data_IF_778929719561
#
_entry.id   IF_778929719561
#
_cell.length_a   1.000
_cell.length_b   1.000
_cell.length_c   1.000
_cell.angle_alpha   90.00
_cell.angle_beta   90.00
_cell.angle_gamma   90.00
#
_symmetry.space_group_name_H-M   'P 1'
#
loop_
_entity.id
_entity.type
_entity.pdbx_description
1 polymer ?
#
# COMPACT_ATOMS: atom_id res chain seq x y z
N UNK A 1 -7.43 14.45 -3.97
CA UNK A 1 -5.91 14.80 -4.07
C UNK A 1 -5.69 15.13 -5.07
N UNK A 2 -4.64 15.78 -5.65
CA UNK A 2 -4.18 16.33 -7.02
C UNK A 2 -2.76 15.23 -6.75
N UNK A 3 -2.83 14.66 -7.60
CA UNK A 3 -1.31 13.50 -7.56
C UNK A 3 -0.84 13.51 -9.07
N UNK A 4 0.29 14.03 -9.19
CA UNK A 4 1.01 13.68 -10.48
C UNK A 4 0.89 12.65 -11.02
N UNK A 5 0.05 12.32 -12.23
CA UNK A 5 0.42 11.58 -13.02
C UNK A 5 -0.12 10.31 -12.50
N UNK A 6 -1.66 10.39 -11.24
CA UNK A 6 -2.52 9.41 -10.93
C UNK A 6 -3.05 8.25 -11.25
N UNK A 7 -3.42 8.50 -12.75
CA UNK A 7 -3.74 7.32 -13.68
C UNK A 7 -2.88 6.52 -13.92
N UNK A 8 -1.60 7.00 -13.81
CA UNK A 8 -0.59 5.54 -14.09
C UNK A 8 -0.42 4.65 -12.53
N UNK A 9 -0.42 5.38 -11.41
CA UNK A 9 -0.74 4.99 -10.51
C UNK A 9 -1.57 4.40 -9.99
N UNK A 10 -2.80 4.50 -10.01
CA UNK A 10 -3.99 4.06 -10.28
C UNK A 10 -4.15 1.98 -11.08
N UNK A 11 -3.11 2.74 -12.37
CA UNK A 11 -3.11 1.47 -13.15
C UNK A 11 -2.09 0.05 -12.86
N UNK A 12 -1.07 0.84 -12.65
CA UNK A 12 0.12 0.24 -11.78
C UNK A 12 -0.53 -0.88 -10.38
N UNK A 13 -1.17 0.14 -10.06
CA UNK A 13 -1.96 -0.61 -8.48
C UNK A 13 -2.91 -1.84 -8.84
N UNK A 14 -3.96 -1.31 -10.01
CA UNK A 14 -4.70 -2.31 -10.38
C UNK A 14 -4.30 -3.86 -11.06
N UNK A 15 -2.89 -3.67 -11.79
CA UNK A 15 -1.88 -4.07 -12.15
C UNK A 15 -1.01 -5.30 -11.16
N UNK A 16 -0.43 -4.64 -9.85
CA UNK A 16 0.24 -5.57 -8.67
C UNK A 16 -1.39 -5.94 -8.19
N UNK A 17 -1.83 -5.60 -7.89
CA UNK A 17 -3.23 -5.93 -6.99
C UNK A 17 -3.91 -7.09 -7.61
N UNK A 18 -3.68 -7.42 -9.25
CA UNK A 18 -4.37 -8.55 -9.46
C UNK A 18 -3.21 -9.40 -10.23
N UNK A 19 -1.70 -8.88 -9.91
CA UNK A 19 -0.47 -10.44 -10.08
C UNK A 19 -0.67 -10.68 -8.45
N UNK A 20 -0.62 -9.98 -7.50
CA UNK A 20 -0.43 -10.18 -5.81
C UNK A 20 -1.65 -11.46 -5.57
N UNK A 21 -3.06 -11.18 -6.55
CA UNK A 21 -4.15 -12.16 -6.32
C UNK A 21 -3.61 -13.55 -7.18
N UNK A 22 -3.58 -13.57 -8.18
CA UNK A 22 -2.96 -14.62 -8.98
C UNK A 22 -1.79 -15.45 -8.45
N UNK A 23 -1.03 -14.77 -8.01
CA UNK A 23 0.20 -15.13 -7.51
C UNK A 23 -0.34 -15.98 -5.92
N UNK A 24 -1.44 -15.54 -5.05
CA UNK A 24 -1.93 -15.34 -3.61
C UNK A 24 -0.74 -15.11 -2.66
N UNK A 25 -0.02 -13.84 -3.37
CA UNK A 25 0.43 -13.05 -2.35
C UNK A 25 -0.87 -12.27 -1.22
N UNK A 26 -0.64 -11.97 -0.31
CA UNK A 26 -1.55 -10.94 0.55
C UNK A 26 -0.94 -9.66 0.50
N UNK A 27 -2.26 -8.99 0.31
CA UNK A 27 -2.12 -7.46 -0.20
C UNK A 27 -2.66 -7.00 1.09
N UNK A 28 -2.07 -5.72 1.89
CA UNK A 28 -2.18 -4.87 2.51
C UNK A 28 -2.38 -3.53 2.69
N UNK A 29 -4.14 -2.93 2.65
CA UNK A 29 -4.17 -1.56 2.29
C UNK A 29 -4.15 -0.69 3.10
N UNK A 30 -3.62 0.98 3.43
CA UNK A 30 -3.84 1.44 4.30
C UNK A 30 -4.59 2.89 3.68
N UNK A 31 -5.34 3.24 4.54
CA UNK A 31 -5.71 4.46 3.76
C UNK A 31 -6.07 5.67 5.30
N UNK A 32 -5.47 6.39 4.43
CA UNK A 32 -4.78 8.30 5.31
C UNK A 32 -6.53 8.73 5.40
N UNK A 33 -6.49 8.81 6.94
CA UNK A 33 -7.78 9.73 7.58
C UNK A 33 -8.98 10.05 6.42
N UNK A 34 -9.38 8.85 6.10
CA UNK A 34 -10.51 8.77 5.12
C UNK A 34 -11.80 9.76 5.34
N UNK A 35 -11.67 10.52 6.74
CA UNK A 35 -12.44 12.10 6.61
C UNK A 35 -12.07 12.99 5.81
N UNK A 36 -10.89 13.11 5.74
CA UNK A 36 -10.75 14.02 4.98
C UNK A 36 -10.01 13.93 3.63
N UNK A 37 -9.77 12.52 3.48
CA UNK A 37 -9.02 12.37 2.09
C UNK A 37 -9.90 11.41 1.36
N UNK A 38 -10.87 11.01 1.90
CA UNK A 38 -11.92 9.49 1.25
C UNK A 38 -11.15 8.41 1.26
N UNK A 39 -12.08 7.09 0.92
CA UNK A 39 -11.67 5.90 0.75
C UNK A 39 -10.31 5.94 -0.11
N UNK A 40 -9.78 4.53 -0.16
CA UNK A 40 -9.04 3.57 -1.33
C UNK A 40 -10.03 3.60 -2.58
N UNK A 41 -9.61 4.46 -3.53
CA UNK A 41 -9.93 4.58 -5.14
C UNK A 41 -10.00 3.16 -5.50
N UNK A 42 -11.27 2.63 -5.61
CA UNK A 42 -11.90 1.13 -5.97
C UNK A 42 -10.86 0.40 -7.65
N UNK A 43 -10.79 1.28 -8.45
CA UNK A 43 -9.80 1.33 -9.23
C UNK A 43 -8.86 0.62 -9.15
N UNK A 44 -8.08 0.62 -8.03
CA UNK A 44 -6.76 0.07 -7.79
C UNK A 44 -6.58 -1.08 -7.45
N UNK A 45 -8.01 -1.88 -8.06
CA UNK A 45 -8.38 -3.33 -8.09
C UNK A 45 -9.28 -3.70 -9.74
N UNK A 46 -8.71 -4.52 -10.09
CA UNK A 46 -9.31 -5.20 -10.82
C UNK A 46 -10.58 -5.75 -11.03
N UNK A 47 -10.72 -5.96 -10.22
CA UNK A 47 -11.99 -6.27 -9.44
C UNK A 47 -12.49 -5.44 -7.75
N UNK A 48 -13.36 -4.28 -8.14
CA UNK A 48 -13.56 -3.75 -6.27
C UNK A 48 -13.90 -4.67 -5.35
N UNK A 49 -14.17 -5.82 -5.53
CA UNK A 49 -14.84 -7.14 -4.23
C UNK A 49 -13.37 -7.25 -3.39
N UNK A 50 -12.41 -7.26 -4.33
CA UNK A 50 -11.31 -7.84 -3.70
C UNK A 50 -10.47 -6.87 -2.71
N UNK A 51 -11.01 -5.10 -2.74
CA UNK A 51 -10.47 -4.60 -1.68
C UNK A 51 -11.66 -4.51 -0.53
N UNK A 52 -12.74 -4.90 -0.92
CA UNK A 52 -13.80 -5.62 0.33
C UNK A 52 -13.42 -6.69 0.83
N UNK A 53 -13.14 -7.33 0.65
CA UNK A 53 -12.66 -8.91 1.20
C UNK A 53 -11.80 -8.64 1.87
N UNK A 54 -10.97 -7.81 2.04
CA UNK A 54 -9.81 -7.55 2.97
C UNK A 54 -10.04 -6.08 3.70
N UNK A 55 -9.41 -5.93 5.24
CA UNK A 55 -9.24 -4.74 5.83
C UNK A 55 -8.76 -3.91 4.98
N UNK A 56 -8.66 -2.81 5.12
CA UNK A 56 -8.20 -1.13 4.76
C UNK A 56 -8.18 -0.83 6.30
N UNK A 57 -6.94 -1.07 6.13
CA UNK A 57 -6.28 -0.21 7.90
C UNK A 57 -6.84 1.46 7.87
N UNK A 58 -7.35 1.93 8.91
CA UNK A 58 -7.65 3.50 8.56
C UNK A 58 -5.99 4.23 9.00
N UNK A 59 -5.43 5.00 8.94
CA UNK A 59 -4.59 5.36 9.84
C UNK A 59 -4.02 6.96 9.92
N UNK A 60 -3.28 7.58 11.04
CA UNK A 60 -2.82 9.07 10.68
C UNK A 60 -1.69 8.97 10.70
N UNK A 61 -0.93 8.00 11.22
CA UNK A 61 0.98 7.73 10.54
C UNK A 61 0.35 7.92 9.17
N UNK A 62 2.10 8.32 8.72
CA UNK A 62 2.50 8.54 7.65
C UNK A 62 3.10 7.01 6.84
N UNK A 63 3.43 6.52 8.15
CA UNK A 63 3.90 5.26 7.67
C UNK A 63 2.81 4.28 7.49
N UNK A 64 3.13 3.20 7.54
CA UNK A 64 1.92 2.18 6.77
C UNK A 64 2.41 1.39 8.67
N UNK A 65 3.27 1.41 9.42
CA UNK A 65 4.12 0.61 9.96
C UNK A 65 3.41 0.64 11.63
N UNK A 66 1.76 1.14 11.53
CA UNK A 66 1.23 1.15 13.19
C UNK A 66 0.46 0.07 13.31
N UNK A 67 1.01 -0.51 15.04
CA UNK A 67 0.83 -1.38 15.35
C UNK A 67 -0.73 -2.30 14.92
N UNK A 68 -1.85 -2.19 14.25
CA UNK A 68 -2.66 -2.88 13.64
C UNK A 68 -2.14 -3.25 12.49
N UNK A 69 -1.19 -2.64 11.46
CA UNK A 69 -0.56 -3.47 10.58
C UNK A 69 0.48 -4.49 10.91
N UNK A 70 0.83 -4.16 12.12
CA UNK A 70 2.22 -4.94 12.40
C UNK A 70 2.04 -6.41 12.97
N UNK A 71 0.38 -5.84 13.72
CA UNK A 71 -0.14 -7.18 14.55
C UNK A 71 -0.83 -8.11 13.03
N UNK A 72 -1.20 -7.52 12.39
CA UNK A 72 -2.01 -8.32 10.71
C UNK A 72 -0.86 -9.05 10.08
N UNK A 73 0.33 -8.39 10.03
CA UNK A 73 1.83 -9.03 9.05
C UNK A 73 1.96 -10.05 9.95
N UNK A 74 1.89 -9.93 11.06
CA UNK A 74 2.59 -11.30 12.15
C UNK A 74 1.24 -12.25 12.17
N UNK A 75 0.30 -12.20 11.44
CA UNK A 75 -0.75 -12.99 11.64
C UNK A 75 -0.21 -14.17 10.82
N UNK A 76 -0.96 -15.60 10.64
CA UNK A 76 -1.11 -16.74 9.87
C UNK A 76 -1.60 -16.37 8.72
N UNK A 77 -2.13 -15.27 8.44
CA UNK A 77 -2.89 -14.91 6.94
C UNK A 77 -1.91 -14.54 6.01
N UNK A 78 -0.81 -13.52 6.40
CA UNK A 78 -0.49 -13.21 5.82
C UNK A 78 0.59 -13.98 5.75
N UNK A 79 1.29 -14.67 6.58
CA UNK A 79 2.78 -15.67 6.88
C UNK A 79 3.54 -14.80 8.11
N UNK A 80 4.01 -14.88 9.22
CA UNK A 80 4.76 -14.17 10.07
C UNK A 80 5.93 -13.66 9.96
N UNK A 81 6.56 -15.36 9.21
CA UNK A 81 8.10 -15.29 8.63
C UNK A 81 8.46 -14.05 7.32
N UNK A 82 7.20 -13.58 6.76
CA UNK A 82 7.63 -12.42 5.30
C UNK A 82 8.79 -11.72 5.33
N UNK A 83 9.60 -11.83 4.81
CA UNK A 83 10.53 -10.44 5.04
C UNK A 83 10.41 -9.35 3.72
N UNK A 84 9.76 -9.85 2.31
CA UNK A 84 10.39 -9.23 1.26
C UNK A 84 8.65 -8.64 1.10
N UNK A 85 8.56 -6.98 0.82
CA UNK A 85 7.40 -6.11 0.70
C UNK A 85 7.50 -5.67 -0.78
N UNK A 86 6.82 -5.84 -1.32
CA UNK A 86 6.48 -5.07 -2.60
C UNK A 86 5.55 -3.30 -2.49
N UNK A 87 6.33 -2.62 -2.16
CA UNK A 87 5.18 -1.43 -2.04
C UNK A 87 5.21 -0.51 -3.38
N UNK A 88 3.76 0.39 -2.98
CA UNK A 88 3.32 1.31 -4.33
C UNK A 88 2.69 2.21 -3.09
N UNK A 89 2.17 3.31 -4.15
CA UNK A 89 0.78 3.93 -3.22
C UNK A 89 1.35 5.35 -3.30
N UNK A 90 0.83 6.51 -2.24
CA UNK A 90 0.99 8.21 -2.30
C UNK A 90 0.91 7.92 -1.12
N UNK A 91 2.13 9.05 -1.02
CA UNK A 91 2.58 10.09 -1.37
C UNK A 91 4.11 9.43 -1.25
N UNK A 92 4.58 9.75 -2.38
CA UNK A 92 5.63 9.09 -2.72
C UNK A 92 7.20 9.22 -1.60
N UNK A 93 7.22 10.81 -1.23
CA UNK A 93 8.02 11.12 -0.30
C UNK A 93 7.12 11.51 0.77
N UNK A 94 6.50 10.97 1.14
CA UNK A 94 5.59 11.31 2.32
C UNK A 94 5.27 9.20 2.86
N UNK A 95 3.96 9.05 2.88
CA UNK A 95 3.99 7.62 3.34
C UNK A 95 4.56 6.57 2.73
N UNK A 96 4.88 6.39 1.34
CA UNK A 96 5.80 5.61 0.99
C UNK A 96 7.30 5.54 1.26
N UNK A 97 8.12 6.25 1.87
CA UNK A 97 9.01 6.45 1.74
C UNK A 97 9.29 6.48 3.29
N UNK A 98 8.41 6.89 3.85
CA UNK A 98 8.52 6.49 5.84
C UNK A 98 7.95 4.92 6.11
N UNK A 99 6.86 4.52 5.46
CA UNK A 99 6.84 2.91 5.24
C UNK A 99 8.46 2.37 4.79
N UNK A 100 9.23 2.27 3.71
CA UNK A 100 9.90 1.30 3.50
C UNK A 100 11.29 1.80 4.24
N UNK A 101 11.55 3.01 5.15
CA UNK A 101 12.32 3.00 5.98
C UNK A 101 11.98 2.46 7.05
N UNK A 102 10.35 2.83 7.90
CA UNK A 102 10.45 1.73 8.85
C UNK A 102 10.53 0.15 8.73
N UNK A 103 10.26 -0.37 7.56
CA UNK A 103 10.40 -1.67 7.12
C UNK A 103 11.83 -1.54 6.76
N UNK A 104 12.41 -1.25 6.44
CA UNK A 104 14.05 -1.60 5.93
C UNK A 104 14.54 -1.52 7.96
N UNK A 105 14.59 -0.72 8.65
CA UNK A 105 14.92 -0.46 9.73
C UNK A 105 14.56 -1.76 10.95
N UNK A 106 13.03 -2.35 10.68
CA UNK A 106 12.96 -3.55 10.98
C UNK A 106 13.93 -4.93 10.44
N UNK A 107 14.67 -4.51 9.31
CA UNK A 107 15.47 -5.78 9.06
C UNK A 107 14.39 -6.57 7.59
N UNK A 108 13.78 -5.77 6.61
CA UNK A 108 12.76 -6.36 5.99
C UNK A 108 13.66 -6.00 4.72
N UNK A 109 13.30 -6.49 3.80
CA UNK A 109 13.19 -6.35 2.16
C UNK A 109 12.24 -5.52 1.61
N UNK A 110 12.62 -4.28 0.87
CA UNK A 110 11.77 -3.43 0.05
C UNK A 110 11.98 -3.35 -1.46
N UNK A 111 11.05 -3.70 -1.48
CA UNK A 111 10.75 -3.21 -3.25
C UNK A 111 9.91 -2.17 -3.27
N UNK A 112 10.20 -0.69 -4.11
CA UNK A 112 9.11 -0.08 -4.55
C UNK A 112 8.69 0.12 -5.89
N UNK A 113 7.87 0.02 -6.11
CA UNK A 113 7.27 0.05 -7.48
C UNK A 113 6.97 1.14 -7.93
N UNK A 114 8.47 1.89 -8.44
CA UNK A 114 8.39 3.13 -9.03
C UNK A 114 7.37 3.75 -9.90
N UNK A 115 6.55 3.05 -10.97
CA UNK A 115 5.42 3.34 -11.46
C UNK A 115 4.21 3.15 -10.87
N UNK A 116 4.19 3.44 -9.48
CA UNK A 116 3.66 2.78 -9.18
C UNK A 116 3.25 3.57 -7.77
N UNK A 117 4.18 4.39 -7.79
CA UNK A 117 4.23 5.86 -6.80
C UNK A 117 4.19 6.87 -7.18
N UNK A 118 3.62 8.14 -6.56
CA UNK A 118 3.34 9.79 -7.05
C UNK A 118 3.54 10.50 -5.72
N UNK A 119 3.96 11.69 -5.95
CA UNK A 119 3.37 13.06 -5.31
C UNK A 119 2.73 13.98 -5.92
N UNK A 120 2.53 15.10 -5.11
CA UNK A 120 1.48 16.32 -5.72
C UNK A 120 2.42 16.98 -7.24
N UNK A 121 3.75 17.06 -6.60
CA UNK A 121 4.79 17.52 -7.25
C UNK A 121 5.57 16.45 -8.12
N UNK A 122 5.98 16.09 -9.29
CA UNK A 122 7.04 15.48 -9.54
C UNK A 122 8.17 15.78 -8.77
N UNK A 123 9.10 14.78 -8.49
CA UNK A 123 10.49 14.68 -8.17
C UNK A 123 11.68 15.35 -9.35
#
# INVERSE_FOLDING_TARGET
>A
PLIHKSDTVVRTAQFMTSVAKALEIPIITTQQYTKVFGPTVADCFADPSDLEARPAFEKKLFSMMTPEVRDHLSSESVGPDRKSFVLFGIEAHVCVQQTALDLLEEGNDVHVIVDGVSSQRPL
#
